data_IF_432000754313
#
_entry.id   IF_432000754313
#
_cell.length_a   1.000
_cell.length_b   1.000
_cell.length_c   1.000
_cell.angle_alpha   90.00
_cell.angle_beta   90.00
_cell.angle_gamma   90.00
#
_symmetry.space_group_name_H-M   'P 1'
#
loop_
_entity.id
_entity.type
_entity.pdbx_description
1 polymer ?
#
# COMPACT_ATOMS: atom_id res chain seq x y z
N UNK A 1 -19.06 4.32 1.75
CA UNK A 1 -18.00 3.70 0.49
C UNK A 1 -16.63 3.55 0.80
N UNK A 2 -15.88 2.51 0.13
CA UNK A 2 -14.29 2.69 -0.12
C UNK A 2 -13.95 3.73 -0.66
N UNK A 3 -12.66 3.72 0.30
CA UNK A 3 -12.02 5.56 -0.05
C UNK A 3 -11.56 4.78 -1.77
N UNK A 4 -11.16 3.87 -2.23
CA UNK A 4 -11.18 3.55 -3.72
C UNK A 4 -11.94 3.70 -5.25
N UNK A 5 -12.95 3.94 -4.10
CA UNK A 5 -14.35 3.99 -5.26
C UNK A 5 -14.77 5.90 -5.41
N UNK A 6 -14.01 6.82 -4.26
CA UNK A 6 -14.44 7.89 -4.12
C UNK A 6 -14.16 8.49 -5.73
N UNK A 7 -12.81 8.77 -6.21
CA UNK A 7 -12.66 9.10 -7.71
C UNK A 7 -13.29 8.45 -8.52
N UNK A 8 -13.63 7.82 -8.78
CA UNK A 8 -14.75 7.19 -9.87
C UNK A 8 -16.13 7.70 -9.81
N UNK A 9 -16.59 7.67 -8.40
CA UNK A 9 -17.83 7.98 -7.80
C UNK A 9 -17.99 9.94 -8.24
N UNK A 10 -16.89 10.28 -8.11
CA UNK A 10 -16.62 12.01 -8.09
C UNK A 10 -16.95 12.45 -9.76
N UNK A 11 -16.11 11.77 -10.47
CA UNK A 11 -15.96 12.09 -11.88
C UNK A 11 -17.63 11.47 -12.56
N UNK A 12 -18.56 10.47 -11.82
CA UNK A 12 -19.48 9.97 -12.48
C UNK A 12 -20.51 11.18 -11.78
N UNK A 13 -20.36 12.25 -10.54
CA UNK A 13 -21.09 13.47 -9.97
C UNK A 13 -20.06 14.17 -9.96
N UNK A 14 -19.98 15.09 -10.65
CA UNK A 14 -19.09 16.42 -10.50
C UNK A 14 -20.42 17.50 -9.92
N UNK A 15 -20.90 17.60 -10.06
CA UNK A 15 -21.93 18.41 -9.83
C UNK A 15 -22.02 17.92 -7.54
N UNK A 16 -22.20 16.85 -7.41
CA UNK A 16 -22.04 16.97 -6.01
C UNK A 16 -20.85 17.33 -5.15
N UNK A 17 -19.30 17.39 -5.84
CA UNK A 17 -18.17 17.86 -5.42
C UNK A 17 -17.77 19.34 -4.75
N UNK A 18 -18.40 20.01 -5.67
CA UNK A 18 -18.41 21.59 -5.73
C UNK A 18 -16.77 22.46 -6.10
N UNK A 19 -16.43 23.68 -5.87
CA UNK A 19 -15.57 23.75 -6.33
C UNK A 19 -14.48 23.00 -5.70
N UNK A 20 -13.53 22.74 -6.91
CA UNK A 20 -12.09 21.62 -7.05
C UNK A 20 -10.87 22.74 -7.15
N UNK A 21 -10.90 23.75 -7.17
CA UNK A 21 -9.55 24.56 -7.22
C UNK A 21 -8.64 24.55 -8.39
N UNK A 22 -9.06 23.88 -9.38
CA UNK A 22 -8.37 23.73 -10.60
C UNK A 22 -7.73 22.31 -10.81
N UNK A 23 -7.88 21.30 -9.55
CA UNK A 23 -7.75 19.82 -9.58
C UNK A 23 -8.60 19.24 -9.77
N UNK A 24 -8.10 18.20 -10.78
CA UNK A 24 -9.33 17.12 -11.63
C UNK A 24 -10.24 16.35 -10.51
N UNK A 25 -11.35 16.56 -10.62
CA UNK A 25 -13.11 16.38 -9.86
C UNK A 25 -12.74 15.09 -8.81
N UNK A 26 -12.44 14.13 -9.15
CA UNK A 26 -11.75 12.90 -8.57
C UNK A 26 -10.89 12.72 -7.78
N UNK A 27 -9.71 13.40 -8.01
CA UNK A 27 -8.26 13.97 -7.03
C UNK A 27 -8.88 14.48 -6.11
N UNK A 28 -9.23 15.72 -6.34
CA UNK A 28 -10.13 16.66 -5.89
C UNK A 28 -11.20 15.88 -4.55
N UNK A 29 -12.03 15.12 -4.39
CA UNK A 29 -12.81 14.41 -3.71
C UNK A 29 -11.99 13.49 -2.89
N UNK A 30 -10.74 12.68 -3.55
CA UNK A 30 -10.41 11.93 -3.07
C UNK A 30 -9.00 12.68 -1.94
N UNK A 31 -8.44 13.30 -1.67
CA UNK A 31 -7.69 14.27 -1.33
C UNK A 31 -8.61 14.68 0.06
N UNK A 32 -10.08 15.30 -0.13
CA UNK A 32 -10.91 15.23 0.86
C UNK A 32 -11.31 14.28 1.70
N UNK A 33 -11.53 13.18 0.74
CA UNK A 33 -11.51 11.96 1.60
C UNK A 33 -10.79 11.66 2.47
N UNK A 34 -9.71 11.50 2.13
CA UNK A 34 -8.09 11.59 3.05
C UNK A 34 -8.28 12.22 3.95
N UNK A 35 -7.98 13.63 3.77
CA UNK A 35 -8.18 14.50 5.01
C UNK A 35 -9.01 14.03 5.83
N UNK A 36 -10.35 13.78 5.69
CA UNK A 36 -11.36 13.94 6.35
C UNK A 36 -11.37 12.54 7.56
N UNK A 37 -11.06 11.03 6.56
CA UNK A 37 -11.13 10.17 7.44
C UNK A 37 -9.53 10.12 8.07
N UNK A 38 -8.46 10.54 7.75
CA UNK A 38 -7.09 10.78 8.84
C UNK A 38 -7.09 11.93 9.51
N UNK A 39 -7.64 12.94 9.43
CA UNK A 39 -8.06 14.44 10.23
C UNK A 39 -6.95 14.83 10.16
N UNK A 40 -6.13 14.91 8.77
CA UNK A 40 -4.95 15.66 8.52
C UNK A 40 -4.70 16.70 7.27
N UNK A 41 -4.14 17.61 7.01
CA UNK A 41 -4.27 18.46 6.09
C UNK A 41 -2.73 17.49 4.60
N UNK A 42 -3.24 17.70 3.57
CA UNK A 42 -2.45 17.56 2.47
C UNK A 42 -2.17 18.54 2.10
N UNK A 43 -0.37 18.87 1.91
CA UNK A 43 0.20 19.70 1.47
C UNK A 43 0.59 19.47 -0.03
N UNK A 44 0.23 18.64 -0.28
CA UNK A 44 0.62 17.84 -1.98
C UNK A 44 -0.21 16.64 -2.24
N UNK A 45 -0.06 16.92 -3.48
CA UNK A 45 -0.56 15.11 -4.08
C UNK A 45 0.29 14.76 -5.05
N UNK A 46 0.40 13.42 -5.73
CA UNK A 46 0.81 12.79 -6.97
C UNK A 46 0.33 11.91 -6.92
N UNK A 47 -0.16 11.47 -8.57
CA UNK A 47 -1.02 10.72 -9.09
C UNK A 47 -0.18 9.85 -10.29
N UNK A 48 -0.35 8.48 -10.08
CA UNK A 48 0.61 8.14 -10.97
C UNK A 48 -0.22 6.91 -11.58
N UNK A 49 -0.36 6.72 -13.04
CA UNK A 49 -1.73 5.49 -13.28
C UNK A 49 -0.11 4.43 -13.51
N UNK A 50 -0.96 3.18 -14.29
CA UNK A 50 -0.18 1.88 -14.17
C UNK A 50 1.03 2.21 -15.02
N UNK A 51 0.83 2.81 -16.48
CA UNK A 51 1.57 3.34 -16.84
C UNK A 51 2.93 4.01 -16.29
N UNK A 52 2.19 5.48 -15.89
CA UNK A 52 3.20 6.03 -15.33
C UNK A 52 4.27 5.67 -13.96
N UNK A 53 3.78 4.53 -13.22
CA UNK A 53 4.58 3.53 -12.47
C UNK A 53 5.77 2.74 -13.01
N UNK A 54 4.99 2.38 -14.27
CA UNK A 54 6.37 1.29 -14.92
C UNK A 54 7.37 2.30 -15.60
N UNK A 55 6.99 3.48 -15.75
CA UNK A 55 7.68 4.03 -16.71
C UNK A 55 8.93 4.62 -15.39
N UNK A 56 8.47 5.19 -14.06
CA UNK A 56 9.08 5.60 -13.39
C UNK A 56 10.25 4.65 -12.76
N UNK A 57 9.59 3.21 -12.78
CA UNK A 57 10.45 2.05 -12.30
C UNK A 57 11.78 2.03 -13.02
N UNK A 58 11.12 1.99 -13.98
CA UNK A 58 12.69 2.07 -15.25
C UNK A 58 13.43 2.88 -15.42
N UNK A 59 12.56 4.32 -15.43
CA UNK A 59 13.74 5.75 -15.06
C UNK A 59 14.61 5.83 -13.97
N UNK A 60 14.16 4.90 -12.90
CA UNK A 60 15.40 4.68 -11.78
C UNK A 60 16.25 3.40 -11.88
N UNK A 61 16.33 2.83 -13.10
CA UNK A 61 16.29 1.29 -13.86
C UNK A 61 16.51 0.15 -12.73
N UNK A 62 15.36 0.08 -12.81
CA UNK A 62 14.96 -0.62 -11.35
C UNK A 62 14.47 -1.33 -10.56
N UNK A 63 14.01 -1.99 -9.47
CA UNK A 63 14.28 -2.00 -8.44
C UNK A 63 14.33 -3.40 -7.59
N UNK A 64 15.47 -3.25 -6.92
CA UNK A 64 16.23 -3.97 -6.18
C UNK A 64 15.52 -5.03 -5.28
N UNK A 65 14.62 -6.00 -5.45
CA UNK A 65 14.25 -6.44 -4.18
C UNK A 65 14.37 -7.99 -3.72
N UNK A 66 14.05 -8.31 -3.36
CA UNK A 66 14.79 -10.05 -2.66
C UNK A 66 12.97 -10.39 -3.13
N UNK A 67 12.26 -11.02 -3.79
CA UNK A 67 11.42 -11.73 -4.15
C UNK A 67 10.76 -12.94 -3.77
N UNK A 68 9.83 -13.27 -2.51
CA UNK A 68 9.72 -14.20 -1.02
C UNK A 68 9.35 -15.19 -2.39
N UNK A 69 8.51 -15.11 -3.34
CA UNK A 69 8.00 -16.09 -3.74
C UNK A 69 7.26 -16.07 -5.47
N UNK A 70 7.46 -17.05 -6.40
CA UNK A 70 7.18 -16.68 -7.02
C UNK A 70 5.72 -16.08 -7.55
N UNK A 71 6.21 -15.08 -8.66
CA UNK A 71 4.74 -13.92 -8.18
C UNK A 71 4.32 -14.45 -10.02
N UNK A 72 3.26 -14.29 -9.78
CA UNK A 72 2.00 -14.69 -11.19
C UNK A 72 2.16 -13.54 -12.12
N UNK A 73 2.60 -13.17 -13.36
CA UNK A 73 1.94 -12.18 -14.19
C UNK A 73 0.75 -12.39 -15.03
N UNK A 74 -0.15 -11.92 -14.75
CA UNK A 74 -1.20 -12.22 -15.38
C UNK A 74 -2.04 -12.24 -14.32
N UNK A 75 -3.46 -13.52 -14.57
CA UNK A 75 -4.28 -14.06 -13.88
C UNK A 75 -5.69 -13.43 -13.17
N UNK A 76 -6.28 -14.08 -12.61
CA UNK A 76 -7.45 -13.84 -12.26
C UNK A 76 -8.63 -13.62 -12.98
N UNK A 77 -9.50 -13.17 -12.79
CA UNK A 77 -11.15 -13.29 -13.59
C UNK A 77 -11.27 -11.75 -14.05
N UNK A 78 -12.04 -12.14 -15.84
CA UNK A 78 -12.31 -10.92 -15.91
C UNK A 78 -13.81 -10.05 -15.77
N UNK A 79 -13.97 -9.41 -15.19
CA UNK A 79 -14.82 -8.85 -14.46
C UNK A 79 -16.36 -9.04 -15.42
N UNK A 80 -16.18 -8.46 -16.79
CA UNK A 80 -17.20 -9.01 -17.19
C UNK A 80 -17.71 -9.83 -17.58
N UNK A 81 -16.86 -10.96 -18.30
CA UNK A 81 -16.80 -11.94 -18.93
C UNK A 81 -17.04 -13.34 -17.66
N UNK A 82 -16.53 -13.19 -16.70
CA UNK A 82 -15.95 -14.25 -15.41
C UNK A 82 -14.79 -15.24 -16.04
N UNK A 83 -14.41 -15.08 -17.15
CA UNK A 83 -13.63 -15.89 -17.56
C UNK A 83 -12.13 -15.65 -17.02
N UNK A 84 -11.39 -16.79 -16.59
CA UNK A 84 -9.99 -16.65 -16.05
C UNK A 84 -8.94 -16.11 -17.02
N UNK A 85 -8.18 -15.11 -16.88
CA UNK A 85 -7.43 -14.69 -17.55
C UNK A 85 -5.88 -15.46 -17.63
N UNK A 86 -5.23 -15.72 -18.85
CA UNK A 86 -4.08 -16.17 -18.63
C UNK A 86 -2.70 -15.60 -17.92
N UNK A 87 -2.13 -16.64 -17.07
CA UNK A 87 -0.61 -15.88 -16.60
C UNK A 87 -0.05 -16.41 -17.83
N UNK A 88 0.74 -15.01 -18.34
CA UNK A 88 1.89 -14.79 -19.47
C UNK A 88 3.63 -14.89 -18.98
N UNK A 89 3.70 -15.09 -17.61
CA UNK A 89 4.98 -14.71 -17.03
C UNK A 89 5.08 -15.18 -15.63
N UNK A 90 6.10 -15.16 -14.91
CA UNK A 90 6.51 -15.10 -13.78
C UNK A 90 7.70 -13.83 -13.34
N UNK A 91 7.51 -13.61 -12.32
CA UNK A 91 8.87 -13.47 -11.82
C UNK A 91 9.20 -14.12 -10.72
N UNK A 92 10.92 -14.87 -10.64
CA UNK A 92 10.75 -15.95 -9.64
C UNK A 92 11.77 -15.10 -8.47
N UNK A 93 11.17 -16.18 -7.55
CA UNK A 93 11.40 -15.90 -5.86
C UNK A 93 13.14 -15.36 -6.02
N UNK A 94 13.54 -14.86 -5.04
CA UNK A 94 15.15 -14.70 -5.13
C UNK A 94 15.34 -13.29 -5.51
N UNK A 95 16.68 -12.94 -5.00
CA UNK A 95 17.20 -11.31 -5.47
C UNK A 95 16.71 -11.37 -6.78
N UNK A 96 15.41 -10.15 -7.22
CA UNK A 96 15.57 -10.16 -8.13
C UNK A 96 15.81 -8.01 -8.92
N UNK A 97 16.15 -7.51 -10.18
CA UNK A 97 16.14 -6.21 -10.53
C UNK A 97 14.95 -6.45 -10.93
N UNK A 98 13.68 -5.89 -10.45
CA UNK A 98 12.69 -5.69 -11.14
C UNK A 98 12.13 -4.27 -12.28
N UNK A 99 12.06 -4.79 -13.56
CA UNK A 99 12.17 -3.70 -14.54
C UNK A 99 10.01 -3.46 -14.09
N UNK A 100 10.02 -2.19 -14.67
CA UNK A 100 8.97 -1.34 -14.29
C UNK A 100 7.02 -2.16 -14.56
N UNK A 101 7.42 -3.35 -15.63
CA UNK A 101 6.24 -4.62 -16.03
C UNK A 101 6.60 -5.73 -14.78
N UNK A 102 7.58 -6.20 -14.15
CA UNK A 102 8.11 -6.69 -12.97
C UNK A 102 7.03 -6.68 -12.14
N UNK A 103 7.95 -5.30 -11.20
CA UNK A 103 7.16 -4.29 -10.39
C UNK A 103 5.68 -3.89 -10.62
N UNK A 104 5.13 -3.43 -11.09
CA UNK A 104 3.71 -3.31 -11.39
C UNK A 104 3.03 -4.88 -10.81
N UNK A 105 3.46 -5.78 -11.72
CA UNK A 105 3.10 -6.86 -11.38
C UNK A 105 2.67 -7.85 -10.15
N UNK A 106 3.98 -7.38 -9.52
CA UNK A 106 4.70 -7.59 -7.91
C UNK A 106 3.39 -7.18 -6.97
N UNK A 107 3.37 -5.59 -6.99
CA UNK A 107 2.24 -5.07 -6.26
C UNK A 107 0.46 -5.54 -6.89
N UNK A 108 0.37 -5.80 -7.93
CA UNK A 108 -0.72 -6.44 -8.01
C UNK A 108 -1.42 -7.15 -8.07
N UNK A 109 -0.39 -8.43 -8.36
CA UNK A 109 -0.63 -9.94 -8.21
C UNK A 109 -1.36 -10.37 -7.52
N UNK A 110 -3.06 -11.12 -7.46
CA UNK A 110 -3.65 -11.74 -6.59
C UNK A 110 -3.70 -13.34 -6.41
N UNK A 111 -3.37 -13.68 -7.64
CA UNK A 111 -3.54 -15.17 -8.16
C UNK A 111 -3.00 -15.90 -7.43
N UNK A 112 -3.69 -16.96 -6.41
CA UNK A 112 -2.92 -17.30 -5.87
C UNK A 112 -2.22 -17.18 -4.37
N UNK A 113 -2.91 -15.77 -3.96
CA UNK A 113 -2.70 -14.93 -2.99
C UNK A 113 -3.84 -14.53 -2.28
N UNK A 114 -3.74 -13.73 -1.11
CA UNK A 114 -4.78 -12.50 -0.49
C UNK A 114 -4.52 -11.63 -0.63
N UNK A 115 -5.07 -10.66 -0.15
CA UNK A 115 -5.23 -9.02 -0.17
C UNK A 115 -3.95 -8.63 0.77
N UNK A 116 -3.99 -9.80 2.13
CA UNK A 116 -3.25 -8.56 2.71
C UNK A 116 -1.55 -8.98 2.26
N UNK A 117 -0.99 -10.41 1.82
CA UNK A 117 0.13 -10.33 1.05
C UNK A 117 0.23 -9.47 0.01
N UNK A 118 -0.89 -8.65 -0.62
CA UNK A 118 -0.99 -8.06 -1.76
C UNK A 118 -0.52 -6.71 -0.82
N UNK A 119 -1.19 -6.30 0.00
CA UNK A 119 -1.08 -5.02 0.68
C UNK A 119 0.58 -5.10 1.57
N UNK A 120 0.94 -6.14 2.15
CA UNK A 120 2.20 -6.35 2.61
C UNK A 120 3.86 -6.49 0.85
N UNK A 121 3.10 -6.45 0.18
CA UNK A 121 4.23 -6.36 -1.30
C UNK A 121 4.27 -4.96 -1.52
N UNK A 122 2.69 -4.37 -1.42
CA UNK A 122 3.33 -2.66 -1.83
C UNK A 122 3.49 -1.88 -0.75
N UNK A 123 3.73 -1.87 0.36
CA UNK A 123 4.80 -1.82 1.21
C UNK A 123 5.68 -1.60 1.35
N UNK A 124 6.39 -3.04 1.21
CA UNK A 124 7.80 -3.85 0.81
C UNK A 124 8.03 -3.00 -0.23
N UNK A 125 7.42 -2.68 -1.30
CA UNK A 125 7.83 -2.24 -2.83
C UNK A 125 8.42 -0.50 -2.48
N UNK A 126 7.21 -0.09 -1.40
CA UNK A 126 7.56 1.64 -1.48
C UNK A 126 8.48 1.39 -0.54
N UNK A 127 8.73 0.74 0.59
CA UNK A 127 10.02 1.02 0.76
C UNK A 127 10.88 1.34 0.72
N UNK A 128 11.08 -0.21 -0.39
CA UNK A 128 12.73 -0.39 -1.20
C UNK A 128 12.51 0.54 -2.15
N UNK A 129 11.71 0.92 -2.47
CA UNK A 129 12.03 2.26 -3.87
C UNK A 129 12.28 3.57 -2.98
N UNK A 130 11.84 3.45 -1.58
CA UNK A 130 12.46 4.84 -0.87
C UNK A 130 13.90 4.88 -0.35
N UNK A 131 14.51 3.94 -0.42
CA UNK A 131 15.72 3.55 0.19
C UNK A 131 16.49 3.41 -1.30
N UNK A 132 16.38 2.95 -2.54
CA UNK A 132 16.88 3.03 -3.09
C UNK A 132 16.78 4.03 -4.26
N UNK A 133 16.27 5.01 -4.39
CA UNK A 133 15.52 6.26 -5.17
C UNK A 133 17.40 6.74 -5.06
N UNK A 134 17.99 7.51 -6.06
CA UNK A 134 18.85 8.97 -5.98
C UNK A 134 17.54 10.24 -5.65
N UNK A 135 17.75 10.72 -5.11
CA UNK A 135 16.32 11.86 -5.29
C UNK A 135 16.79 12.67 -6.14
N UNK A 136 18.12 13.11 -6.22
CA UNK A 136 18.78 13.99 -6.97
C UNK A 136 18.76 13.62 -8.59
N UNK A 137 19.13 12.32 -8.86
CA UNK A 137 18.61 11.56 -10.11
C UNK A 137 17.48 11.77 -10.80
N UNK A 138 16.09 11.24 -9.62
CA UNK A 138 14.66 11.47 -9.55
C UNK A 138 13.79 12.89 -10.09
N UNK A 139 14.47 13.91 -9.30
CA UNK A 139 14.32 15.41 -9.51
C UNK A 139 15.35 15.74 -11.25
N UNK A 140 16.14 15.15 -11.72
CA UNK A 140 16.55 15.85 -12.78
C UNK A 140 16.07 15.17 -14.12
N UNK A 141 15.44 13.62 -14.14
CA UNK A 141 14.54 13.12 -14.70
C UNK A 141 12.86 13.52 -14.76
N UNK A 142 12.63 14.09 -13.42
CA UNK A 142 10.94 14.12 -13.17
C UNK A 142 10.56 15.69 -14.50
N UNK A 143 11.01 16.41 -14.97
CA UNK A 143 10.42 16.86 -16.11
C UNK A 143 10.48 16.40 -17.17
N UNK A 144 11.41 15.25 -17.45
CA UNK A 144 11.18 13.88 -18.63
C UNK A 144 9.54 13.10 -18.70
N UNK A 145 9.95 12.48 -17.23
CA UNK A 145 8.69 12.11 -16.65
C UNK A 145 7.16 12.63 -17.10
N UNK A 146 7.15 14.19 -16.97
CA UNK A 146 6.21 15.24 -16.57
C UNK A 146 5.76 15.59 -18.31
N UNK A 147 6.88 15.55 -18.86
CA UNK A 147 6.54 15.98 -19.99
C UNK A 147 6.11 14.86 -21.00
N UNK A 148 6.61 13.07 -20.99
CA UNK A 148 6.32 12.44 -21.71
C UNK A 148 5.09 11.55 -21.27
N UNK A 149 4.39 12.09 -20.55
CA UNK A 149 3.21 10.94 -19.79
C UNK A 149 1.96 12.19 -19.65
N UNK A 150 1.72 13.05 -19.91
CA UNK A 150 0.89 13.91 -19.70
C UNK A 150 -0.32 13.91 -19.26
N UNK A 151 -0.68 12.44 -19.06
CA UNK A 151 -1.81 11.84 -18.29
C UNK A 151 -1.31 11.10 -17.04
N UNK A 152 0.01 10.24 -17.45
CA UNK A 152 0.39 9.01 -16.81
C UNK A 152 0.89 9.63 -15.15
N UNK A 153 1.51 10.46 -14.79
CA UNK A 153 1.84 11.01 -13.53
C UNK A 153 1.46 12.31 -13.93
N UNK A 154 0.61 13.12 -12.73
CA UNK A 154 0.22 14.06 -12.59
C UNK A 154 0.26 14.42 -10.66
N UNK A 155 0.60 15.65 -10.73
CA UNK A 155 0.84 16.47 -9.21
C UNK A 155 0.61 17.90 -9.57
N UNK A 156 0.83 19.07 -8.05
CA UNK A 156 0.78 19.68 -8.05
C UNK A 156 1.98 20.31 -7.32
N UNK A 157 3.08 19.48 -7.82
CA UNK A 157 4.56 19.67 -6.87
C UNK A 157 4.82 20.62 -7.96
N UNK A 158 5.10 21.81 -8.01
CA UNK A 158 5.86 22.86 -8.84
C UNK A 158 7.43 22.53 -9.01
N UNK A 159 7.74 22.84 -10.51
CA UNK A 159 9.40 22.77 -10.33
C UNK A 159 10.34 23.62 -8.72
N UNK A 160 10.04 24.77 -9.28
CA UNK A 160 10.93 25.45 -7.80
C UNK A 160 10.98 24.86 -6.41
N UNK A 161 9.70 23.61 -5.85
CA UNK A 161 9.25 22.81 -4.77
C UNK A 161 10.64 21.93 -5.50
N UNK A 162 11.03 21.75 -6.06
CA UNK A 162 11.68 20.43 -6.24
C UNK A 162 13.26 20.05 -5.44
N UNK A 163 14.00 20.89 -5.07
CA UNK A 163 14.92 21.28 -4.53
C UNK A 163 14.72 20.68 -3.18
N UNK A 164 13.52 21.68 -2.34
CA UNK A 164 13.36 21.11 -0.99
C UNK A 164 12.88 20.07 -0.53
N UNK A 165 11.90 19.18 -2.06
CA UNK A 165 12.10 17.85 -1.45
C UNK A 165 13.03 16.78 -2.27
N UNK A 166 14.22 17.27 -2.62
CA UNK A 166 15.43 16.51 -3.13
C UNK A 166 16.25 16.26 -1.37
N UNK A 167 16.10 18.01 -0.84
CA UNK A 167 16.88 18.18 0.71
C UNK A 167 15.54 16.66 1.09
N UNK A 168 14.76 17.05 1.67
CA UNK A 168 13.78 16.20 2.39
C UNK A 168 14.22 15.09 2.02
N UNK A 169 14.11 14.61 0.94
CA UNK A 169 14.11 12.92 0.66
C UNK A 169 15.56 12.56 0.78
N UNK A 170 16.76 13.50 1.30
CA UNK A 170 18.31 12.78 1.65
C UNK A 170 18.17 12.70 3.02
N UNK A 171 17.54 13.77 3.79
CA UNK A 171 17.37 13.64 5.54
C UNK A 171 16.31 12.20 5.59
N UNK A 172 15.41 11.88 5.22
CA UNK A 172 14.60 10.66 4.91
C UNK A 172 15.12 9.41 4.99
N UNK A 173 16.52 9.26 4.07
CA UNK A 173 17.12 8.53 3.66
C UNK A 173 17.95 8.16 4.74
N UNK A 174 18.35 8.56 5.61
CA UNK A 174 19.00 8.64 7.12
C UNK A 174 18.56 8.29 8.20
N UNK A 175 17.23 8.67 7.51
CA UNK A 175 15.91 7.63 8.98
C UNK A 175 15.63 6.87 8.70
N UNK A 176 14.82 6.03 10.17
CA UNK A 176 14.21 5.06 10.12
C UNK A 176 13.01 5.11 9.69
N UNK A 177 12.57 4.78 8.22
CA UNK A 177 11.49 4.72 7.61
C UNK A 177 10.63 3.76 8.97
N UNK A 178 9.05 4.38 9.56
CA UNK A 178 8.42 3.30 10.37
C UNK A 178 7.34 3.33 9.43
N UNK A 179 6.42 2.12 9.69
CA UNK A 179 5.12 1.89 8.67
C UNK A 179 4.24 1.97 9.77
N UNK A 180 3.31 2.67 9.70
CA UNK A 180 1.70 2.11 10.92
C UNK A 180 0.73 2.11 9.90
N UNK A 181 0.11 1.00 10.22
CA UNK A 181 -0.79 0.25 9.23
C UNK A 181 -2.24 0.55 10.10
N UNK A 182 -3.19 0.90 9.04
CA UNK A 182 -4.54 0.97 9.61
C UNK A 182 -5.35 0.01 9.63
N UNK A 183 -5.24 -1.34 10.87
CA UNK A 183 -5.84 -2.44 10.97
C UNK A 183 -7.15 -2.61 11.94
N UNK A 184 -8.11 -3.67 11.88
CA UNK A 184 -8.96 -3.95 12.49
C UNK A 184 -8.67 -3.62 14.30
N UNK A 185 -7.10 -3.33 14.76
CA UNK A 185 -7.15 -3.40 16.19
C UNK A 185 -7.05 -1.52 16.51
N UNK A 186 -6.83 -1.02 15.24
CA UNK A 186 -7.47 0.45 15.07
C UNK A 186 -8.49 0.91 15.35
N UNK A 187 -9.53 0.15 13.88
CA UNK A 187 -10.81 0.69 13.79
C UNK A 187 -11.13 -0.20 12.75
N UNK A 188 -12.31 -0.93 12.86
CA UNK A 188 -12.99 -2.10 11.94
C UNK A 188 -13.27 -1.54 10.55
N UNK A 189 -12.92 -1.87 9.47
CA UNK A 189 -12.94 -1.71 8.38
C UNK A 189 -14.15 -1.40 7.63
N UNK A 190 -15.53 -2.20 8.06
CA UNK A 190 -16.47 -2.20 7.99
C UNK A 190 -17.57 -0.54 8.85
N UNK A 191 -16.65 -0.75 9.61
CA UNK A 191 -17.86 0.56 10.36
C UNK A 191 -16.46 1.27 11.31
N UNK A 192 -15.73 1.93 10.44
CA UNK A 192 -14.99 2.57 11.23
C UNK A 192 -15.13 3.46 12.27
N UNK A 193 -14.45 3.77 13.71
CA UNK A 193 -14.63 5.06 14.66
C UNK A 193 -13.64 5.87 14.56
N UNK A 194 -14.07 6.93 13.09
CA UNK A 194 -12.95 8.30 13.07
C UNK A 194 -12.56 8.85 14.48
N UNK A 195 -13.16 9.07 15.90
CA UNK A 195 -12.67 9.63 16.31
C UNK A 195 -11.21 9.03 17.38
N UNK A 196 -11.49 7.48 17.18
CA UNK A 196 -10.59 6.72 17.43
C UNK A 196 -9.38 6.52 16.39
N UNK A 197 -9.83 6.48 14.89
CA UNK A 197 -8.81 6.77 14.00
C UNK A 197 -7.95 8.16 14.22
N UNK A 198 -8.81 9.29 14.44
CA UNK A 198 -7.94 10.67 14.25
C UNK A 198 -6.74 10.87 15.33
N UNK A 199 -7.35 10.21 16.48
CA UNK A 199 -6.33 9.87 17.55
C UNK A 199 -5.04 9.29 17.50
N UNK A 200 -5.34 8.16 16.99
CA UNK A 200 -4.29 6.91 16.65
C UNK A 200 -3.11 7.88 14.95
N UNK A 201 -4.03 8.63 14.70
CA UNK A 201 -3.07 9.01 13.64
C UNK A 201 -2.45 10.16 14.12
N UNK A 202 -3.04 10.95 14.96
CA UNK A 202 -2.30 12.23 15.51
C UNK A 202 -0.89 11.61 16.13
N UNK A 203 -1.74 10.59 17.11
CA UNK A 203 -0.51 9.69 17.99
C UNK A 203 0.66 9.20 17.58
N UNK A 204 0.72 8.89 15.88
CA UNK A 204 1.70 8.33 15.03
C UNK A 204 2.78 9.32 14.25
N UNK A 205 2.16 10.84 14.10
CA UNK A 205 2.01 11.68 13.73
C UNK A 205 3.52 12.91 14.58
N UNK A 206 2.43 12.83 15.68
CA UNK A 206 3.16 14.08 16.69
C UNK A 206 4.15 13.05 17.52
N UNK A 207 5.97 13.37 17.38
CA UNK A 207 6.88 12.79 18.09
C UNK A 207 7.05 13.57 19.20
N UNK A 208 6.33 14.54 19.95
CA UNK A 208 6.42 14.73 21.21
C UNK A 208 6.11 14.44 22.21
N UNK A 209 5.34 12.85 22.14
CA UNK A 209 4.48 11.91 23.19
C UNK A 209 5.32 10.75 23.45
N UNK A 210 6.44 10.41 23.91
CA UNK A 210 6.35 8.70 24.09
C UNK A 210 5.48 8.17 24.40
N UNK A 211 4.97 7.28 23.74
CA UNK A 211 3.95 5.93 23.69
C UNK A 211 4.00 5.63 25.54
N UNK A 212 2.90 6.20 26.32
CA UNK A 212 3.23 5.11 27.49
C UNK A 212 2.66 4.04 27.49
N UNK A 213 3.24 3.06 27.02
CA UNK A 213 2.83 1.36 27.17
C UNK A 213 2.76 1.48 28.36
N UNK A 214 0.98 1.85 28.91
CA UNK A 214 0.73 1.12 29.81
C UNK A 214 1.35 -0.35 30.53
N UNK A 215 2.07 -0.33 31.02
CA UNK A 215 2.35 -1.63 31.91
C UNK A 215 1.10 -1.89 32.77
N UNK A 216 0.47 -3.13 32.36
CA UNK A 216 -0.59 -3.52 33.18
C UNK A 216 0.16 -4.71 33.76
N UNK A 217 0.73 -4.20 34.94
CA UNK A 217 1.15 -4.75 36.64
C UNK A 217 0.07 -5.51 37.03
N UNK A 218 -0.59 -6.98 36.84
CA UNK A 218 -1.48 -7.01 37.57
C UNK A 218 -0.97 -7.25 39.38
N UNK A 219 -1.84 -7.40 39.98
CA UNK A 219 -2.01 -8.46 41.13
C UNK A 219 -3.54 -9.15 41.27
N UNK A 220 -3.57 -10.30 41.57
CA UNK A 220 -4.77 -10.70 41.98
C UNK A 220 -6.06 -10.58 43.12
N UNK A 221 -6.55 -11.07 43.31
CA UNK A 221 -7.28 -12.16 43.76
C UNK A 221 -8.84 -12.05 43.70
N UNK A 222 -9.11 -13.91 43.64
CA UNK A 222 -9.93 -14.43 43.46
C UNK A 222 -11.44 -13.92 44.17
N UNK A 223 -12.43 -13.95 43.13
CA UNK A 223 -13.38 -14.74 43.58
C UNK A 223 -14.53 -15.63 42.50
N UNK A 224 -14.58 -16.53 42.45
CA UNK A 224 -16.26 -17.86 41.81
C UNK A 224 -17.66 -16.71 42.05
N UNK A 225 -18.09 -16.77 40.83
CA UNK A 225 -19.06 -17.36 40.89
C UNK A 225 -19.70 -17.62 38.89
N UNK A 226 -20.75 -18.63 39.49
CA UNK A 226 -20.59 -19.58 38.09
C UNK A 226 -21.73 -19.51 37.48
N UNK A 227 -22.00 -19.52 35.86
CA UNK A 227 -22.94 -19.86 35.25
C UNK A 227 -23.70 -18.96 33.65
N UNK A 228 -24.06 -19.33 33.08
CA UNK A 228 -24.00 -20.71 32.02
C UNK A 228 -23.44 -19.97 30.42
N UNK A 229 -22.84 -21.28 29.67
CA UNK A 229 -22.91 -20.99 28.11
C UNK A 229 -23.82 -20.66 27.58
N UNK A 230 -23.65 -19.89 26.77
CA UNK A 230 -24.30 -19.38 25.25
C UNK A 230 -23.03 -19.72 24.08
N UNK A 231 -22.96 -20.44 23.61
CA UNK A 231 -21.95 -20.44 22.08
C UNK A 231 -22.26 -19.36 21.48
N UNK A 232 -21.24 -18.64 21.28
CA UNK A 232 -21.38 -17.59 19.76
C UNK A 232 -21.20 -18.16 19.05
N UNK A 233 -22.31 -18.57 17.33
CA UNK A 233 -22.12 -19.31 16.61
C UNK A 233 -19.97 -18.56 15.93
N UNK A 234 -19.75 -19.71 15.65
CA UNK A 234 -17.97 -18.89 14.67
C UNK A 234 -18.55 -18.05 13.71
N UNK A 235 -18.87 -16.57 13.83
CA UNK A 235 -18.45 -15.74 12.32
C UNK A 235 -16.76 -16.00 12.04
N UNK A 236 -17.25 -16.18 10.76
CA UNK A 236 -15.60 -16.48 9.91
C UNK A 236 -14.76 -15.45 10.08
N UNK A 237 -13.62 -15.84 11.14
CA UNK A 237 -13.31 -14.53 11.56
C UNK A 237 -12.16 -14.06 10.19
N UNK A 238 -11.88 -12.37 9.93
CA UNK A 238 -11.26 -12.02 8.95
C UNK A 238 -10.01 -13.04 8.92
N UNK A 239 -9.36 -13.12 8.21
CA UNK A 239 -8.45 -13.73 7.74
C UNK A 239 -7.12 -12.51 8.50
N UNK A 240 -6.29 -13.69 9.29
CA UNK A 240 -5.07 -12.76 9.90
C UNK A 240 -4.27 -12.33 8.76
N UNK A 241 -3.77 -10.66 8.85
CA UNK A 241 -2.87 -10.10 8.37
C UNK A 241 -1.88 -11.22 7.68
N UNK A 242 -1.41 -11.03 6.76
CA UNK A 242 -0.50 -11.45 5.94
C UNK A 242 0.98 -11.25 6.56
N UNK A 243 1.56 -12.24 6.94
CA UNK A 243 2.54 -12.39 7.80
C UNK A 243 3.57 -11.76 7.13
N UNK A 244 4.46 -11.20 7.99
CA UNK A 244 5.97 -10.51 7.79
C UNK A 244 6.74 -11.70 8.33
N UNK A 245 7.89 -12.12 8.00
CA UNK A 245 8.70 -12.76 8.59
C UNK A 245 9.71 -11.68 9.21
N UNK A 246 10.64 -12.50 9.77
CA UNK A 246 11.52 -11.70 10.47
C UNK A 246 12.39 -10.85 9.96
N UNK A 247 12.37 -11.33 8.00
CA UNK A 247 13.21 -10.54 7.30
C UNK A 247 12.33 -9.69 6.27
N UNK A 248 11.01 -8.96 6.66
CA UNK A 248 10.02 -8.61 6.69
C UNK A 248 9.81 -9.03 4.85
N UNK A 249 9.41 -10.44 4.80
CA UNK A 249 8.97 -10.83 3.32
C UNK A 249 7.52 -11.40 3.75
N UNK A 250 6.45 -10.86 2.49
CA UNK A 250 5.15 -11.75 2.25
C UNK A 250 4.69 -12.49 2.15
N UNK A 251 4.04 -13.37 2.77
CA UNK A 251 3.35 -14.47 2.45
C UNK A 251 2.42 -14.25 2.64
N UNK A 252 0.74 -14.68 1.66
CA UNK A 252 0.03 -15.53 1.69
C UNK A 252 -0.53 -16.38 3.50
N UNK A 253 -1.55 -15.99 3.50
CA UNK A 253 -2.23 -17.00 4.95
C UNK A 253 -2.09 -18.27 4.29
N UNK A 254 -1.24 -19.40 5.30
CA UNK A 254 -1.65 -20.68 5.34
C UNK A 254 -0.20 -21.00 4.15
N UNK A 255 0.59 -20.37 3.40
CA UNK A 255 1.46 -20.22 2.81
C UNK A 255 2.93 -20.83 3.66
N UNK A 256 3.35 -22.01 3.59
CA UNK A 256 4.81 -22.45 4.08
C UNK A 256 5.90 -21.98 3.25
N UNK A 257 6.94 -20.99 3.23
CA UNK A 257 8.07 -20.34 2.75
C UNK A 257 8.67 -22.10 2.59
N UNK A 258 9.23 -21.97 1.37
CA UNK A 258 9.62 -23.34 0.12
C UNK A 258 8.63 -24.56 -0.27
N UNK A 259 7.72 -24.26 0.02
CA UNK A 259 6.42 -24.81 -0.75
C UNK A 259 6.16 -24.70 -1.98
N UNK A 260 5.96 -25.85 -2.80
CA UNK A 260 5.71 -25.68 -4.44
C UNK A 260 4.28 -24.40 -4.44
N UNK A 261 5.02 -23.39 -5.49
CA UNK A 261 3.47 -22.39 -5.68
C UNK A 261 3.13 -23.01 -6.95
N UNK A 262 1.28 -22.95 -6.95
CA UNK A 262 1.19 -23.79 -7.60
C UNK A 262 0.92 -22.76 -9.65
N UNK A 263 1.27 -24.19 -9.75
CA UNK A 263 1.35 -23.81 -11.68
C UNK A 263 2.77 -22.74 -11.72
N UNK A 264 3.22 -23.16 -10.92
CA UNK A 264 4.67 -22.31 -10.97
C UNK A 264 5.56 -23.32 -11.69
N UNK A 265 6.09 -22.99 -12.80
CA UNK A 265 7.43 -23.47 -14.11
C UNK A 265 8.36 -24.37 -13.67
N UNK A 266 9.12 -23.14 -12.59
CA UNK A 266 10.60 -23.59 -11.79
C UNK A 266 10.88 -22.20 -12.93
N UNK A 267 12.47 -21.78 -12.17
CA UNK A 267 13.21 -20.34 -12.27
C UNK A 267 13.35 -20.50 -14.43
N UNK A 268 13.33 -19.74 -14.49
CA UNK A 268 13.57 -19.91 -15.94
C UNK A 268 12.98 -20.36 -16.94
N UNK A 269 12.41 -21.16 -16.89
CA UNK A 269 11.02 -22.18 -17.81
C UNK A 269 9.85 -21.52 -18.03
N UNK A 270 9.66 -19.96 -18.10
CA UNK A 270 8.48 -19.15 -18.50
C UNK A 270 9.05 -17.64 -19.15
#
# INVERSE_FOLDING_TARGET
>A
GLINSVWSWAEDNPESIGETHGVETGMWATMQAVEGSLNIKLDYWASVDMQGFRDLVNAMGGVKIDVERPIPMGGGQNQHTGAKNRIFGWIDPGEQNLTGMQALWYVRSREGSDNYDRMCRQQRMLKTTLEQVNPSELALKFPQLANSSTKNVATDINQKELGGFVELAWEMKNTKIKSAQINNEVTPTYRPDYDKLHKWVKDQIDPQKPSQKEASKGKGKDEEENQPTEEPTEEAGAPAPGIEDDEGKCYPSGYTPGDPWPGYPGPGNH
#
